data_IF_240439710024
#
_entry.id   IF_240439710024
#
_cell.length_a   1.000
_cell.length_b   1.000
_cell.length_c   1.000
_cell.angle_alpha   90.00
_cell.angle_beta   90.00
_cell.angle_gamma   90.00
#
_symmetry.space_group_name_H-M   'P 1'
#
loop_
_entity.id
_entity.type
_entity.pdbx_description
1 polymer ?
#
# COMPACT_ATOMS: atom_id res chain seq x y z
N UNK A 1 -22.57 -24.91 9.01
CA UNK A 1 -23.21 -23.94 7.87
C UNK A 1 -21.82 -23.62 6.69
N UNK A 2 -20.86 -24.70 6.88
CA UNK A 2 -19.71 -24.80 6.29
C UNK A 2 -19.56 -25.23 5.45
N UNK A 3 -20.42 -26.00 4.99
CA UNK A 3 -20.52 -27.15 4.07
C UNK A 3 -20.99 -26.87 2.82
N UNK A 4 -22.22 -25.50 2.61
CA UNK A 4 -22.74 -25.59 1.59
C UNK A 4 -21.87 -24.12 0.61
N UNK A 5 -21.38 -23.39 1.26
CA UNK A 5 -20.72 -22.43 0.62
C UNK A 5 -19.57 -23.14 0.04
N UNK A 6 -18.59 -23.91 -0.13
CA UNK A 6 -17.38 -24.58 -0.43
C UNK A 6 -17.54 -25.18 -1.79
N UNK A 7 -18.89 -25.87 -1.87
CA UNK A 7 -19.26 -26.50 -3.23
C UNK A 7 -19.88 -25.32 -4.50
N UNK A 8 -19.69 -23.54 -3.99
CA UNK A 8 -20.05 -22.95 -4.75
C UNK A 8 -19.18 -21.86 -5.27
N UNK A 9 -18.22 -21.89 -4.14
CA UNK A 9 -17.45 -21.08 -4.72
C UNK A 9 -16.02 -21.93 -3.62
N UNK A 10 -14.68 -22.96 -3.82
CA UNK A 10 -14.06 -23.26 -3.13
C UNK A 10 -12.63 -22.15 -2.98
N UNK A 11 -13.22 -21.71 -1.63
CA UNK A 11 -12.15 -20.90 -0.95
C UNK A 11 -11.16 -21.86 -0.01
N UNK A 12 -9.78 -21.05 -0.85
CA UNK A 12 -8.60 -21.26 0.07
C UNK A 12 -8.16 -20.59 1.38
N UNK A 13 -7.87 -21.34 2.79
CA UNK A 13 -7.68 -20.58 3.57
C UNK A 13 -5.95 -20.99 3.94
N UNK A 14 -5.81 -19.49 4.36
CA UNK A 14 -4.47 -19.51 4.75
C UNK A 14 -4.16 -18.60 6.29
N UNK A 15 -3.18 -18.51 6.89
CA UNK A 15 -2.85 -17.88 8.05
C UNK A 15 -1.78 -16.71 8.04
N UNK A 16 -2.01 -15.63 7.49
CA UNK A 16 -1.41 -14.58 7.01
C UNK A 16 0.19 -14.45 8.11
N UNK A 17 -0.02 -15.07 9.18
CA UNK A 17 1.32 -15.05 9.59
C UNK A 17 2.43 -15.90 9.43
N UNK A 18 1.64 -17.28 9.24
CA UNK A 18 2.77 -18.56 9.09
C UNK A 18 3.29 -18.63 7.42
N UNK A 19 4.74 -18.37 7.97
CA UNK A 19 5.34 -18.38 6.53
C UNK A 19 5.27 -19.67 5.71
N UNK A 20 5.25 -20.92 6.10
CA UNK A 20 5.22 -22.25 5.14
C UNK A 20 3.83 -22.20 4.57
N UNK A 21 2.69 -21.79 5.42
CA UNK A 21 1.11 -21.79 4.56
C UNK A 21 0.92 -20.64 3.12
N UNK A 22 1.93 -19.32 3.20
CA UNK A 22 2.07 -18.49 2.95
C UNK A 22 2.54 -19.51 1.22
N UNK A 23 3.35 -20.01 1.49
CA UNK A 23 3.94 -21.07 0.11
C UNK A 23 3.62 -21.99 -0.19
N UNK A 24 2.38 -22.69 0.65
CA UNK A 24 1.78 -23.72 0.59
C UNK A 24 0.60 -22.89 -0.04
N UNK A 25 -0.11 -22.22 0.04
CA UNK A 25 -0.89 -21.56 -0.12
C UNK A 25 -0.17 -21.18 -1.93
N UNK A 26 0.67 -20.54 -2.09
CA UNK A 26 0.78 -20.00 -3.82
C UNK A 26 1.58 -21.38 -4.34
N UNK A 27 1.83 -22.82 -3.75
CA UNK A 27 1.71 -23.76 -4.68
C UNK A 27 0.11 -24.46 -5.36
N UNK A 28 -0.54 -23.74 -4.48
CA UNK A 28 -1.62 -24.41 -4.92
C UNK A 28 -2.10 -23.37 -5.88
N UNK A 29 -2.18 -22.11 -5.76
CA UNK A 29 -2.98 -20.73 -6.61
C UNK A 29 -1.98 -21.64 -7.85
N UNK A 30 -0.60 -21.67 -8.38
CA UNK A 30 -0.09 -21.81 -9.28
C UNK A 30 -0.17 -23.41 -9.76
N UNK A 31 -0.84 -24.04 -9.13
CA UNK A 31 -1.86 -25.19 -9.56
C UNK A 31 -2.83 -25.20 -10.69
N UNK A 32 -3.73 -24.46 -9.83
CA UNK A 32 -4.86 -24.32 -10.22
C UNK A 32 -5.06 -23.17 -11.44
N UNK A 33 -4.33 -22.49 -11.81
CA UNK A 33 -3.60 -21.85 -13.00
C UNK A 33 -3.20 -22.32 -14.05
N UNK A 34 -2.50 -23.34 -13.53
CA UNK A 34 -1.80 -24.17 -14.93
C UNK A 34 -3.14 -25.58 -15.31
N UNK A 35 -4.03 -25.67 -14.28
CA UNK A 35 -5.05 -26.96 -14.61
C UNK A 35 -6.23 -26.36 -15.97
N UNK A 36 -5.87 -26.92 -16.88
CA UNK A 36 -6.90 -26.36 -18.16
C UNK A 36 -8.27 -26.17 -17.60
N UNK A 37 -8.82 -26.47 -16.77
CA UNK A 37 -10.23 -26.51 -16.37
C UNK A 37 -10.30 -25.49 -15.70
N UNK A 38 -9.37 -24.93 -15.47
CA UNK A 38 -8.98 -23.89 -13.73
C UNK A 38 -10.18 -23.08 -13.44
N UNK A 39 -10.43 -22.82 -12.81
CA UNK A 39 -11.66 -22.37 -12.26
C UNK A 39 -11.23 -20.70 -11.78
N UNK A 40 -11.55 -19.72 -12.09
CA UNK A 40 -10.92 -18.49 -12.00
C UNK A 40 -10.93 -18.29 -10.29
N UNK A 41 -9.54 -17.52 -10.37
CA UNK A 41 -9.09 -17.14 -9.01
C UNK A 41 -9.17 -15.50 -8.50
N UNK A 42 -9.73 -15.11 -7.67
CA UNK A 42 -10.32 -13.98 -6.84
C UNK A 42 -8.97 -13.89 -5.71
N UNK A 43 -8.20 -12.78 -6.36
CA UNK A 43 -7.09 -12.46 -5.12
C UNK A 43 -7.02 -11.32 -4.53
N UNK A 44 -6.94 -10.48 -3.75
CA UNK A 44 -6.76 -9.39 -3.33
C UNK A 44 -5.35 -9.03 -2.56
N UNK A 45 -4.33 -8.46 -3.78
CA UNK A 45 -3.26 -8.55 -3.45
C UNK A 45 -2.55 -7.67 -2.36
N UNK A 46 -3.28 -6.41 -2.10
CA UNK A 46 -3.07 -5.64 -0.72
C UNK A 46 -3.41 -6.47 0.56
N UNK A 47 -4.17 -7.26 0.82
CA UNK A 47 -4.76 -7.65 1.86
C UNK A 47 -5.57 -7.09 3.20
N UNK A 48 -5.75 -6.07 2.60
CA UNK A 48 -6.45 -4.79 3.75
C UNK A 48 -7.45 -4.00 2.74
N UNK A 49 -8.58 -3.31 3.19
CA UNK A 49 -9.35 -2.76 2.44
C UNK A 49 -8.29 -1.32 2.84
N UNK A 50 -7.99 -0.24 1.52
CA UNK A 50 -8.05 1.05 1.73
C UNK A 50 -9.15 1.97 1.59
N UNK A 51 -8.73 2.74 2.58
CA UNK A 51 -9.51 4.07 2.81
C UNK A 51 -9.49 4.82 1.33
N UNK A 52 -10.50 4.93 0.35
CA UNK A 52 -10.30 5.67 -1.00
C UNK A 52 -9.76 6.56 -1.23
N UNK A 53 -8.38 6.77 -1.03
CA UNK A 53 -7.63 7.91 -0.98
C UNK A 53 -6.57 7.59 -1.77
N UNK A 54 -6.27 5.99 -1.76
CA UNK A 54 -5.04 5.42 -2.33
C UNK A 54 -4.92 4.16 -2.00
N UNK A 55 -4.37 3.59 -3.57
CA UNK A 55 -3.81 2.40 -3.12
C UNK A 55 -2.73 1.86 -2.65
N UNK A 56 -3.17 0.57 -1.89
CA UNK A 56 -1.64 0.97 -1.42
C UNK A 56 -1.12 -0.81 -1.93
N UNK A 57 0.37 -0.37 -1.70
CA UNK A 57 1.56 -1.26 -2.38
C UNK A 57 1.01 -2.84 -2.36
N UNK A 58 0.65 -3.70 -3.71
CA UNK A 58 0.48 -5.15 -3.74
C UNK A 58 1.30 -5.73 -3.22
N UNK A 59 1.03 -7.12 -3.05
CA UNK A 59 2.13 -8.25 -2.43
C UNK A 59 2.69 -8.61 -3.67
N UNK A 60 4.07 -8.55 -3.89
CA UNK A 60 4.83 -9.34 -4.88
C UNK A 60 4.91 -10.40 -5.03
N UNK A 61 4.27 -11.68 -3.99
CA UNK A 61 4.62 -12.53 -4.04
C UNK A 61 3.24 -13.33 -5.01
N UNK A 62 2.37 -13.03 -5.66
CA UNK A 62 1.33 -13.17 -6.36
C UNK A 62 1.52 -13.18 -8.14
N UNK A 63 2.62 -12.20 -8.24
CA UNK A 63 2.75 -11.48 -9.45
C UNK A 63 4.40 -12.19 -10.00
N UNK A 64 4.19 -13.71 -9.95
CA UNK A 64 5.38 -14.27 -10.14
C UNK A 64 5.11 -14.82 -12.26
N UNK A 65 6.29 -15.06 -13.12
CA UNK A 65 6.16 -15.58 -14.02
C UNK A 65 5.12 -16.52 -14.78
N UNK A 66 4.50 -16.68 -16.00
CA UNK A 66 3.66 -17.72 -16.68
C UNK A 66 2.05 -17.57 -16.15
N UNK A 67 1.61 -16.32 -15.21
CA UNK A 67 0.20 -16.33 -14.75
C UNK A 67 -0.27 -14.82 -15.80
N UNK A 68 -1.12 -14.99 -16.51
CA UNK A 68 -2.15 -13.97 -17.04
C UNK A 68 -3.15 -13.65 -15.75
N UNK A 69 -3.09 -12.32 -15.41
CA UNK A 69 -3.70 -11.57 -14.55
C UNK A 69 -4.87 -10.54 -15.14
N UNK A 70 -6.05 -10.75 -14.60
CA UNK A 70 -7.02 -9.76 -15.15
C UNK A 70 -7.10 -8.70 -13.98
N UNK A 71 -6.96 -7.51 -14.07
CA UNK A 71 -6.75 -6.33 -12.59
C UNK A 71 -8.47 -6.12 -12.78
N UNK A 72 -8.63 -5.81 -11.67
CA UNK A 72 -10.29 -5.21 -11.40
C UNK A 72 -10.26 -4.29 -10.48
N UNK A 73 -10.53 -2.67 -11.01
CA UNK A 73 -10.84 -1.83 -10.57
C UNK A 73 -12.07 -1.73 -9.60
N UNK A 74 -11.82 -1.70 -8.42
CA UNK A 74 -13.52 -1.54 -7.15
C UNK A 74 -13.11 -0.38 -6.71
N UNK A 75 -13.93 0.52 -6.87
CA UNK A 75 -14.10 1.83 -6.55
C UNK A 75 -15.26 2.36 -5.60
N UNK A 76 -15.37 2.28 -4.49
CA UNK A 76 -16.90 2.83 -3.54
C UNK A 76 -17.24 4.19 -3.45
N UNK A 77 -17.97 4.83 -3.67
CA UNK A 77 -18.99 5.81 -3.71
C UNK A 77 -19.05 6.10 -2.38
N UNK A 78 -18.73 6.93 -1.37
CA UNK A 78 -18.89 7.37 -0.55
C UNK A 78 -19.59 8.42 -0.07
N UNK A 79 -20.87 8.81 -0.89
CA UNK A 79 -21.76 9.55 -0.60
C UNK A 79 -22.74 8.56 -0.10
N UNK A 80 -23.00 7.92 -0.48
CA UNK A 80 -24.14 6.91 0.22
C UNK A 80 -23.98 6.50 1.04
N UNK A 81 -22.80 5.94 1.93
CA UNK A 81 -22.13 5.21 2.63
C UNK A 81 -20.97 4.80 3.09
N UNK A 82 -20.31 4.68 4.43
CA UNK A 82 -18.72 3.86 3.93
C UNK A 82 -18.67 3.52 4.89
N UNK A 83 -18.31 2.15 4.29
CA UNK A 83 -17.83 1.04 4.20
C UNK A 83 -16.30 0.57 5.47
N UNK A 84 -15.28 2.03 4.91
CA UNK A 84 -14.09 1.43 5.37
C UNK A 84 -13.80 2.04 6.41
N UNK A 85 -14.59 2.37 7.32
CA UNK A 85 -14.25 2.77 8.96
C UNK A 85 -14.47 1.24 9.15
N UNK A 86 -13.49 0.43 10.56
CA UNK A 86 -13.44 -0.62 11.36
C UNK A 86 -13.94 0.39 12.27
N UNK A 87 -15.12 0.47 12.75
CA UNK A 87 -15.36 0.86 14.35
C UNK A 87 -14.90 -0.35 15.17
N UNK A 88 -14.48 -0.25 16.58
CA UNK A 88 -14.00 -1.06 17.41
C UNK A 88 -15.64 -1.70 18.29
N UNK A 89 -16.43 -1.09 18.02
CA UNK A 89 -17.45 -1.77 18.53
C UNK A 89 -18.42 -1.94 17.59
N UNK A 90 -18.95 -3.43 17.73
CA UNK A 90 -20.13 -4.00 16.74
C UNK A 90 -21.80 -2.96 16.48
N UNK A 91 -22.08 -3.08 17.19
CA UNK A 91 -23.09 -1.74 17.68
C UNK A 91 -22.94 -1.06 16.59
N UNK A 92 -21.76 0.05 16.54
CA UNK A 92 -21.84 1.15 15.81
C UNK A 92 -21.56 0.67 14.39
N UNK A 93 -20.97 0.08 14.36
CA UNK A 93 -21.12 -0.47 12.96
C UNK A 93 -22.27 -1.18 12.17
N UNK A 94 -23.24 -1.91 12.86
CA UNK A 94 -24.21 -2.43 12.67
C UNK A 94 -25.60 -1.12 12.54
N UNK A 95 -25.49 -0.11 13.24
CA UNK A 95 -26.30 1.24 13.32
C UNK A 95 -26.19 2.17 12.07
N UNK A 96 -24.58 2.12 11.70
CA UNK A 96 -24.03 2.78 10.42
C UNK A 96 -24.67 1.97 8.94
N UNK A 97 -24.50 0.50 8.94
CA UNK A 97 -24.47 -0.16 7.59
C UNK A 97 -26.39 0.24 8.01
N UNK A 98 -27.49 -0.05 9.03
CA UNK A 98 -29.07 0.04 8.85
C UNK A 98 -28.72 1.43 8.91
N UNK A 99 -28.09 2.55 9.12
CA UNK A 99 -28.31 3.89 8.61
C UNK A 99 -28.37 4.73 7.42
N UNK A 100 -26.99 3.90 6.69
CA UNK A 100 -26.70 4.00 5.06
C UNK A 100 -27.67 3.70 4.32
N UNK A 101 -28.07 4.41 3.19
CA UNK A 101 -28.87 4.32 2.34
C UNK A 101 -28.51 3.54 1.69
N UNK A 102 -27.73 3.49 0.60
CA UNK A 102 -26.82 2.26 0.15
C UNK A 102 -25.52 2.27 -0.20
N UNK A 103 -24.66 1.26 -0.02
CA UNK A 103 -23.77 1.10 -0.37
C UNK A 103 -23.31 0.96 -1.88
N UNK A 104 -22.91 1.44 -2.45
CA UNK A 104 -22.86 1.65 -4.02
C UNK A 104 -21.04 1.48 -4.19
N UNK A 105 -20.59 0.23 -4.57
CA UNK A 105 -19.67 0.21 -5.79
C UNK A 105 -19.62 0.16 -7.18
N UNK A 106 -18.53 0.92 -7.50
CA UNK A 106 -18.22 0.85 -9.23
C UNK A 106 -17.19 0.28 -9.26
N UNK A 107 -17.62 -1.21 -10.05
CA UNK A 107 -16.55 -2.35 -10.33
C UNK A 107 -16.20 -2.41 -11.87
N UNK A 108 -15.16 -2.50 -12.04
CA UNK A 108 -14.26 -2.37 -13.47
C UNK A 108 -13.55 -3.08 -13.76
N UNK A 109 -13.66 -4.34 -15.14
CA UNK A 109 -12.58 -5.15 -15.02
C UNK A 109 -11.70 -4.47 -16.44
N UNK A 110 -10.44 -4.82 -16.22
CA UNK A 110 -9.37 -3.75 -17.15
C UNK A 110 -8.90 -4.92 -18.03
N UNK A 111 -7.89 -4.44 -18.63
CA UNK A 111 -7.41 -5.37 -19.82
C UNK A 111 -6.11 -6.15 -18.86
N UNK A 112 -6.67 -7.70 -19.79
CA UNK A 112 -5.51 -8.49 -19.37
C UNK A 112 -3.95 -8.22 -19.06
N UNK A 113 -2.90 -8.49 -17.74
CA UNK A 113 -2.12 -8.35 -17.65
C UNK A 113 -0.57 -9.45 -17.82
N UNK A 114 0.33 -9.62 -18.40
CA UNK A 114 1.12 -10.88 -18.59
C UNK A 114 2.54 -9.95 -18.09
N UNK A 115 3.32 -10.17 -17.22
CA UNK A 115 4.57 -10.67 -16.99
C UNK A 115 5.68 -10.36 -18.39
N UNK A 116 6.10 -8.96 -18.14
CA UNK A 116 7.54 -9.54 -19.27
C UNK A 116 8.53 -9.91 -18.85
N UNK A 117 9.09 -10.61 -20.27
CA UNK A 117 10.60 -11.38 -19.42
C UNK A 117 11.61 -10.85 -19.50
N UNK A 118 11.78 -9.38 -19.32
CA UNK A 118 13.09 -8.63 -18.65
C UNK A 118 12.55 -8.01 -17.03
N UNK A 119 11.37 -7.99 -16.54
CA UNK A 119 10.70 -7.67 -15.93
C UNK A 119 10.70 -8.49 -14.51
N UNK A 120 10.40 -7.49 -13.02
CA UNK A 120 10.92 -7.90 -11.92
C UNK A 120 9.26 -8.64 -11.53
N UNK A 121 9.36 -9.17 -10.57
CA UNK A 121 8.13 -9.57 -9.51
C UNK A 121 7.62 -8.18 -9.18
N UNK A 122 8.36 -7.20 -8.50
CA UNK A 122 7.60 -6.06 -7.89
C UNK A 122 7.50 -5.11 -8.96
N UNK A 123 8.31 -5.00 -10.46
CA UNK A 123 7.93 -3.94 -11.41
C UNK A 123 6.54 -4.46 -12.20
N UNK A 124 6.22 -5.73 -11.66
CA UNK A 124 5.22 -6.02 -12.58
C UNK A 124 3.84 -6.21 -11.28
N UNK A 125 4.14 -6.13 -10.10
CA UNK A 125 3.16 -5.52 -9.24
C UNK A 125 3.31 -4.29 -9.42
N UNK A 126 3.72 -3.13 -9.36
CA UNK A 126 4.05 -1.85 -9.09
C UNK A 126 3.19 -1.31 -11.10
N UNK A 127 4.12 -2.22 -12.02
CA UNK A 127 2.80 -1.69 -13.46
C UNK A 127 1.36 -2.14 -12.94
N UNK A 128 1.02 -3.35 -12.25
CA UNK A 128 -0.51 -3.52 -12.08
C UNK A 128 -1.35 -2.57 -11.13
N UNK A 129 -0.65 -1.83 -10.30
CA UNK A 129 -0.76 -1.10 -9.24
C UNK A 129 -1.12 0.00 -10.11
N UNK A 130 -0.33 0.55 -10.87
CA UNK A 130 -0.48 1.96 -11.44
C UNK A 130 -1.45 1.75 -12.09
N UNK A 131 -1.91 0.85 -12.86
CA UNK A 131 -3.31 0.53 -13.96
C UNK A 131 -4.53 0.72 -12.71
N UNK A 132 -4.69 0.25 -11.92
CA UNK A 132 -5.64 0.63 -11.01
C UNK A 132 -5.91 1.76 -10.41
N UNK A 133 -4.75 2.30 -9.96
CA UNK A 133 -4.99 3.79 -9.54
C UNK A 133 -5.24 4.56 -10.77
N UNK A 134 -4.50 4.57 -11.44
CA UNK A 134 -4.78 5.49 -12.95
C UNK A 134 -6.17 5.49 -13.46
N UNK A 135 -6.85 4.22 -13.24
CA UNK A 135 -8.21 3.93 -13.52
C UNK A 135 -8.97 4.65 -12.12
N UNK A 136 -8.95 4.55 -11.33
CA UNK A 136 -9.46 5.09 -9.70
C UNK A 136 -9.92 6.89 -10.17
N UNK A 137 -8.06 6.93 -10.44
CA UNK A 137 -8.25 8.41 -9.73
C UNK A 137 -7.29 8.81 -8.93
N UNK A 138 -6.86 7.96 -8.42
CA UNK A 138 -6.08 7.93 -7.10
C UNK A 138 -4.75 7.85 -6.84
N UNK A 139 -3.80 8.19 -6.28
CA UNK A 139 -2.22 8.50 -6.25
C UNK A 139 -1.94 6.55 -5.68
N UNK A 140 -0.97 6.05 -6.13
CA UNK A 140 -0.42 4.93 -5.85
C UNK A 140 0.44 5.06 -4.64
N UNK A 141 0.39 3.80 -3.49
CA UNK A 141 1.47 4.41 -2.19
C UNK A 141 2.38 3.18 -2.09
N UNK A 142 3.82 3.35 -1.84
CA UNK A 142 4.44 2.84 -2.05
C UNK A 142 4.72 1.83 -0.77
N UNK A 143 4.32 2.26 0.27
CA UNK A 143 3.91 1.86 1.55
C UNK A 143 2.79 0.32 1.75
N UNK A 144 3.33 -0.95 2.42
CA UNK A 144 2.78 -1.40 2.71
C UNK A 144 1.39 -1.68 4.18
N UNK A 145 0.29 -1.92 4.17
CA UNK A 145 -0.81 -1.85 4.77
C UNK A 145 -0.65 -1.99 6.25
N UNK A 146 0.64 -2.91 6.36
CA UNK A 146 1.01 -3.15 8.02
C UNK A 146 1.75 -1.69 8.39
N UNK A 147 2.32 -0.61 7.56
CA UNK A 147 3.02 0.23 7.97
C UNK A 147 1.52 1.36 8.03
N UNK A 148 0.31 1.32 7.67
CA UNK A 148 -0.33 2.34 7.71
C UNK A 148 -1.76 1.74 9.00
N UNK A 149 -1.58 0.91 9.29
CA UNK A 149 -2.78 0.16 10.02
C UNK A 149 -2.16 -0.36 11.59
N UNK A 150 -0.77 -0.64 11.59
CA UNK A 150 -0.35 -0.70 12.67
C UNK A 150 0.46 0.33 13.72
N UNK A 151 -0.24 0.88 14.49
CA UNK A 151 0.22 1.65 15.52
C UNK A 151 1.28 1.45 16.37
N UNK A 152 2.14 0.11 16.50
CA UNK A 152 3.29 -0.18 16.66
C UNK A 152 4.17 -0.15 15.55
N UNK A 153 4.12 -0.55 14.28
CA UNK A 153 4.88 -0.09 13.28
C UNK A 153 5.19 1.29 12.87
N UNK A 154 3.97 2.05 12.96
CA UNK A 154 4.15 3.61 12.76
C UNK A 154 5.26 4.18 14.26
N UNK A 155 4.99 3.39 15.56
CA UNK A 155 6.08 3.54 16.52
C UNK A 155 7.61 4.23 16.00
N UNK A 156 7.27 3.03 15.95
CA UNK A 156 8.99 1.70 15.27
C UNK A 156 9.63 2.75 14.52
N UNK A 157 8.94 2.68 13.48
CA UNK A 157 9.65 3.70 12.20
C UNK A 157 9.89 5.30 12.99
N UNK A 158 9.34 6.26 13.49
CA UNK A 158 9.38 6.82 14.26
C UNK A 158 10.39 7.33 15.26
N UNK A 159 10.19 6.19 15.68
CA UNK A 159 11.62 6.15 16.78
C UNK A 159 13.49 5.94 15.84
N UNK A 160 13.13 5.02 14.95
CA UNK A 160 14.20 4.84 13.62
C UNK A 160 14.46 6.00 13.38
N UNK A 161 13.65 7.05 12.77
CA UNK A 161 13.57 8.16 12.47
C UNK A 161 14.49 9.46 13.51
N UNK A 162 14.07 9.14 14.63
CA UNK A 162 14.65 10.15 15.42
C UNK A 162 15.93 10.14 15.71
N UNK A 163 16.20 8.60 15.73
CA UNK A 163 17.47 8.09 15.84
C UNK A 163 18.34 8.46 14.76
N UNK A 164 18.03 8.61 13.73
CA UNK A 164 19.04 8.79 12.87
C UNK A 164 19.00 9.88 12.49
N UNK A 165 18.26 10.67 12.70
CA UNK A 165 17.84 12.61 12.65
C UNK A 165 18.95 12.56 14.04
N UNK A 166 19.00 12.49 15.03
CA UNK A 166 19.57 12.48 16.32
C UNK A 166 20.84 12.90 16.14
N UNK A 167 21.56 11.14 15.15
CA UNK A 167 22.59 10.85 15.16
C UNK A 167 22.96 12.19 13.88
N UNK A 168 22.58 12.57 13.11
CA UNK A 168 22.78 13.67 11.94
C UNK A 168 23.02 14.52 12.75
N UNK A 169 22.52 15.25 13.40
CA UNK A 169 22.45 16.64 14.51
C UNK A 169 23.92 16.33 15.18
N UNK A 170 24.16 15.46 16.03
CA UNK A 170 25.28 15.14 16.55
C UNK A 170 26.10 14.81 16.24
N UNK A 171 26.04 14.32 14.74
CA UNK A 171 27.72 14.45 14.07
C UNK A 171 28.01 16.20 12.98
N UNK A 172 27.02 16.29 13.25
CA UNK A 172 27.42 17.79 12.42
C UNK A 172 27.48 19.12 13.96
N UNK A 173 27.15 18.72 15.18
CA UNK A 173 27.62 19.31 16.15
C UNK A 173 29.38 18.98 16.65
N UNK A 174 29.77 17.61 16.14
CA UNK A 174 31.20 17.32 16.68
C UNK A 174 32.16 17.88 15.46
N UNK A 175 31.63 17.86 14.03
CA UNK A 175 32.26 19.08 13.05
C UNK A 175 32.23 19.97 13.59
N UNK A 176 31.71 20.79 13.96
CA UNK A 176 32.06 22.24 14.19
C UNK A 176 32.35 22.50 15.46
N UNK A 177 32.69 21.43 16.38
CA UNK A 177 33.26 21.42 17.64
C UNK A 177 35.18 21.04 17.22
N UNK A 178 35.44 20.40 16.45
CA UNK A 178 36.72 20.15 16.23
C UNK A 178 37.18 21.40 14.98
N UNK A 179 36.45 21.95 13.95
CA UNK A 179 36.70 23.29 13.65
C UNK A 179 37.40 24.38 14.47
N UNK A 180 36.80 24.34 15.96
CA UNK A 180 36.78 25.14 17.03
C UNK A 180 38.26 25.13 17.59
N UNK A 181 38.60 23.97 17.45
CA UNK A 181 39.81 23.52 18.02
C UNK A 181 41.25 23.48 17.24
N UNK A 182 40.60 23.81 16.22
CA UNK A 182 41.93 24.28 15.11
C UNK A 182 42.14 25.46 14.98
N UNK A 183 42.31 26.51 16.30
CA UNK A 183 42.66 27.85 16.18
C UNK A 183 42.42 29.18 15.24
N UNK A 184 41.01 28.66 14.55
CA UNK A 184 41.07 29.82 13.44
C UNK A 184 39.32 30.21 13.71
N UNK A 185 39.12 30.93 14.51
CA UNK A 185 37.48 31.71 14.45
C UNK A 185 37.65 31.94 12.99
N UNK A 186 36.54 31.75 12.16
CA UNK A 186 36.14 32.58 11.40
C UNK A 186 34.69 32.69 11.29
N UNK A 187 33.89 33.37 12.20
CA UNK A 187 32.62 33.89 12.24
C UNK A 187 32.20 34.08 10.41
N UNK A 188 31.24 33.77 9.92
CA UNK A 188 30.62 34.03 8.81
C UNK A 188 29.30 33.23 9.25
N UNK A 189 28.72 34.43 9.63
CA UNK A 189 27.33 34.71 9.33
C UNK A 189 27.10 35.21 8.15
N UNK A 190 27.07 34.36 7.48
CA UNK A 190 26.70 34.41 5.61
C UNK A 190 25.22 33.76 5.44
N UNK A 191 24.42 34.90 5.58
CA UNK A 191 23.27 35.70 4.82
C UNK A 191 22.44 34.24 3.92
N UNK A 192 21.38 34.55 4.44
CA UNK A 192 19.96 34.02 4.18
C UNK A 192 20.00 35.38 3.03
N UNK A 193 20.14 34.77 2.02
CA UNK A 193 20.26 35.59 0.45
C UNK A 193 20.70 35.06 -0.40
N UNK A 194 19.53 34.12 -0.83
CA UNK A 194 20.09 33.13 -2.41
C UNK A 194 19.53 32.04 -2.72
N UNK A 195 18.28 32.01 -1.92
CA UNK A 195 17.05 30.90 -2.93
C UNK A 195 15.64 31.91 -2.63
N UNK A 196 16.23 32.91 -4.33
CA UNK A 196 14.88 33.77 -4.29
C UNK A 196 15.31 33.74 -5.90
N UNK A 197 15.38 33.17 -6.61
CA UNK A 197 15.00 32.92 -8.24
C UNK A 197 15.04 31.67 -8.62
N UNK A 198 13.68 31.36 -8.41
CA UNK A 198 13.34 29.85 -9.65
C UNK A 198 12.18 29.10 -8.80
N UNK A 199 11.03 29.58 -8.47
CA UNK A 199 9.66 29.18 -8.55
C UNK A 199 8.77 30.11 -7.99
N UNK A 200 8.03 30.64 -9.12
CA UNK A 200 6.96 31.37 -8.76
C UNK A 200 5.69 30.40 -8.14
N UNK A 201 5.37 30.94 -7.67
CA UNK A 201 3.84 30.96 -7.13
C UNK A 201 3.06 29.76 -7.04
N UNK A 202 2.66 29.43 -4.97
CA UNK A 202 1.25 29.01 -4.55
C UNK A 202 0.20 29.03 -5.06
N UNK A 203 -0.96 29.02 -4.71
CA UNK A 203 -0.98 27.94 -4.03
C UNK A 203 -2.65 27.45 -3.77
N UNK A 204 -3.17 26.38 -3.41
CA UNK A 204 -4.47 26.05 -2.63
C UNK A 204 -5.49 26.49 -3.94
N UNK A 205 -5.98 25.78 -4.79
CA UNK A 205 -7.62 25.38 -5.72
C UNK A 205 -8.17 23.96 -5.24
N UNK A 206 -8.82 23.37 -4.96
CA UNK A 206 -9.91 22.55 -4.88
C UNK A 206 -9.59 21.08 -4.87
#
# INVERSE_FOLDING_TARGET
>A
MQFLGGRICPTIWMERKSAVERRDFLEEVMKGVNEKSGVPILLFPEGYCSNNTQVLQFRRSIFKKGITIYPIAIKQDCRFGDSFWADEEFYMYLLRVMSSWAISYDVTYLDKMCRFSQETEEDFAARAQKVVSNFIGVPACEFSGLMWYSKSEQRRLLEVQKKTCASAIMSYMVLDRSESNDGYHSVCSRNIDGLKHGASMDPFNS
#
